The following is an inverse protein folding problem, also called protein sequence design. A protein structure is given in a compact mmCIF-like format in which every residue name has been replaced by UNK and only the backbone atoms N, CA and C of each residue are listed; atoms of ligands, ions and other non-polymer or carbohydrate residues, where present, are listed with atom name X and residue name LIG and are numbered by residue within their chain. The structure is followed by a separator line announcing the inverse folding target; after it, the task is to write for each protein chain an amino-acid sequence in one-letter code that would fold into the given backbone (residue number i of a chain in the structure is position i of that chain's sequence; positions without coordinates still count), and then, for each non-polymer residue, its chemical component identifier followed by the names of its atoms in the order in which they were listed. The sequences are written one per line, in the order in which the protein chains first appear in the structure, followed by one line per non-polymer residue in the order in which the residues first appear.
data_IF_829551968557
#
_entry.id   IF_829551968557
#
_cell.length_a   1.000
_cell.length_b   1.000
_cell.length_c   1.000
_cell.angle_alpha   90.00
_cell.angle_beta   90.00
_cell.angle_gamma   90.00
#
_symmetry.space_group_name_H-M   'P 1'
#
loop_
_entity.id
_entity.type
_entity.pdbx_description
1 polymer ?
#
# COMPACT_ATOMS: atom_id res chain seq x y z
N UNK A 1 2.67 18.02 56.69
CA UNK A 1 2.73 19.28 55.19
C UNK A 1 3.26 18.26 54.52
N UNK A 2 2.99 17.38 54.00
CA UNK A 2 3.60 16.18 52.99
C UNK A 2 2.66 15.16 52.32
N UNK A 3 1.33 15.18 52.78
CA UNK A 3 0.50 14.17 51.78
C UNK A 3 -0.14 15.17 50.47
N UNK A 4 -0.16 16.52 50.72
CA UNK A 4 -0.81 17.59 49.53
C UNK A 4 0.03 17.15 48.56
N UNK A 5 1.36 17.51 48.25
CA UNK A 5 1.77 17.34 46.81
C UNK A 5 2.15 16.05 45.95
N UNK A 6 1.85 15.04 46.61
CA UNK A 6 1.65 13.56 46.01
C UNK A 6 0.44 13.44 45.02
N UNK A 7 -0.92 13.66 45.73
CA UNK A 7 -1.91 14.25 44.81
C UNK A 7 -1.86 14.67 43.14
N UNK A 8 -1.31 15.74 43.64
CA UNK A 8 -1.32 17.19 42.31
C UNK A 8 -0.22 16.51 41.47
N UNK A 9 0.63 15.57 41.70
CA UNK A 9 1.55 14.92 40.30
C UNK A 9 0.73 13.37 39.49
N UNK A 10 -0.43 13.11 40.52
CA UNK A 10 -0.78 11.67 39.99
C UNK A 10 -1.78 11.96 38.65
N UNK A 11 -2.30 13.31 39.02
CA UNK A 11 -3.86 14.03 38.13
C UNK A 11 -3.41 14.50 36.85
N UNK A 12 -2.18 14.84 36.43
CA UNK A 12 -1.40 15.54 35.63
C UNK A 12 -1.30 14.62 34.16
N UNK A 13 -1.09 13.38 34.84
CA UNK A 13 -0.51 12.34 33.56
C UNK A 13 -1.77 11.79 33.00
N UNK A 14 -2.59 11.77 33.23
CA UNK A 14 -4.04 11.46 32.61
C UNK A 14 -4.74 12.66 31.69
N UNK A 15 -4.23 13.30 31.52
CA UNK A 15 -4.84 14.48 30.44
C UNK A 15 -3.67 14.52 29.09
N UNK A 16 -2.64 13.95 29.24
CA UNK A 16 -1.81 13.49 27.85
C UNK A 16 -2.59 12.61 26.91
N UNK A 17 -3.50 12.33 26.94
CA UNK A 17 -4.26 11.42 26.41
C UNK A 17 -5.37 11.80 25.38
N UNK A 18 -6.12 12.85 25.62
CA UNK A 18 -7.04 13.02 25.18
C UNK A 18 -7.12 14.51 23.66
N UNK A 19 -5.54 14.81 23.28
CA UNK A 19 -4.75 15.54 22.50
C UNK A 19 -4.19 14.73 21.66
N UNK A 20 -4.25 13.54 21.27
CA UNK A 20 -4.26 13.04 20.09
C UNK A 20 -5.54 13.05 19.30
N UNK A 21 -5.31 14.49 18.75
CA UNK A 21 -6.19 14.52 16.95
C UNK A 21 -6.48 13.24 16.51
N UNK A 22 -6.85 12.48 16.38
CA UNK A 22 -7.23 11.13 15.68
C UNK A 22 -6.94 11.80 13.99
N UNK A 23 -6.09 11.89 13.59
CA UNK A 23 -5.51 12.03 12.16
C UNK A 23 -6.59 11.62 10.82
N UNK A 24 -7.62 11.63 11.33
CA UNK A 24 -8.72 11.65 10.32
C UNK A 24 -8.64 12.57 9.04
N UNK A 25 -8.28 12.40 7.87
CA UNK A 25 -8.20 12.54 6.55
C UNK A 25 -9.37 13.88 6.73
N UNK A 26 -9.26 14.78 7.38
CA UNK A 26 -10.30 16.22 6.96
C UNK A 26 -10.93 16.03 5.51
N UNK A 27 -11.95 15.46 4.92
CA UNK A 27 -11.92 15.87 3.72
C UNK A 27 -12.99 17.14 3.71
N UNK A 28 -12.50 18.63 3.95
CA UNK A 28 -12.80 19.38 3.71
C UNK A 28 -12.66 20.05 2.13
N UNK A 29 -13.66 19.22 0.94
CA UNK A 29 -14.37 19.94 -0.02
C UNK A 29 -13.46 20.63 -1.33
N UNK A 30 -11.86 20.42 -1.17
CA UNK A 30 -11.19 20.62 -2.04
C UNK A 30 -11.36 19.52 -3.05
N UNK A 31 -11.27 19.57 -4.45
CA UNK A 31 -10.89 19.06 -5.70
C UNK A 31 -10.20 17.63 -5.46
N UNK A 32 -11.50 16.54 -6.00
CA UNK A 32 -10.70 15.15 -5.06
C UNK A 32 -9.81 14.59 -6.62
N UNK A 33 -8.66 15.66 -6.27
CA UNK A 33 -7.30 15.11 -6.62
C UNK A 33 -6.32 13.78 -6.08
N UNK A 34 -6.18 13.24 -7.24
CA UNK A 34 -5.14 11.73 -6.44
C UNK A 34 -3.82 12.01 -5.73
N UNK A 35 -4.02 12.01 -4.82
CA UNK A 35 -2.34 12.60 -3.74
C UNK A 35 -1.56 11.19 -3.91
N UNK A 36 -0.08 11.98 -3.75
CA UNK A 36 0.97 11.06 -3.22
C UNK A 36 0.46 10.09 -2.44
N UNK A 37 0.26 10.04 -1.40
CA UNK A 37 -0.04 9.10 0.00
C UNK A 37 -1.01 8.53 -0.79
N UNK A 38 -2.53 8.26 -1.87
CA UNK A 38 -3.24 7.74 -2.50
C UNK A 38 -2.05 6.62 -3.61
N UNK A 39 -1.02 7.42 -4.12
CA UNK A 39 -0.47 6.13 -4.86
C UNK A 39 0.23 5.26 -4.11
N UNK A 40 0.68 6.24 -3.22
CA UNK A 40 1.72 5.43 -2.28
C UNK A 40 1.18 3.88 -1.28
N UNK A 41 -0.07 3.70 -1.13
CA UNK A 41 -0.83 3.57 -0.29
C UNK A 41 -1.33 2.16 -1.58
N UNK A 42 -1.64 2.62 -2.46
CA UNK A 42 -1.51 1.86 -3.92
C UNK A 42 -0.68 0.79 -4.51
N UNK A 43 0.05 1.06 -4.11
CA UNK A 43 1.77 0.25 -4.67
C UNK A 43 1.98 -0.26 -3.47
N UNK A 44 1.49 0.27 -2.03
CA UNK A 44 2.26 -0.58 -1.30
C UNK A 44 1.26 -2.14 -0.66
N UNK A 45 -0.12 -1.71 -1.73
CA UNK A 45 -0.73 -2.77 -0.89
C UNK A 45 -0.69 -3.65 -2.53
N UNK A 46 -0.56 -3.37 -3.23
CA UNK A 46 -0.23 -4.24 -4.43
C UNK A 46 0.85 -5.28 -4.21
N UNK A 47 2.54 -4.46 -3.51
CA UNK A 47 3.49 -5.26 -3.27
C UNK A 47 3.34 -5.64 -1.67
N UNK A 48 2.44 -5.68 -1.01
CA UNK A 48 2.27 -6.50 0.23
C UNK A 48 1.56 -7.75 -0.50
N UNK A 49 0.76 -8.11 -1.30
CA UNK A 49 -0.47 -8.77 -1.70
C UNK A 49 0.42 -9.80 -2.76
N UNK A 50 1.36 -9.64 -3.50
CA UNK A 50 2.21 -10.35 -4.23
C UNK A 50 3.44 -10.96 -3.56
N UNK A 51 3.57 -9.93 -2.82
CA UNK A 51 5.03 -11.58 -1.67
C UNK A 51 4.59 -11.84 -1.01
N UNK A 52 2.70 -11.75 -0.49
CA UNK A 52 2.47 -13.06 0.19
C UNK A 52 1.70 -14.33 -1.17
N UNK A 53 1.78 -13.71 -2.23
CA UNK A 53 1.54 -14.77 -3.32
C UNK A 53 2.79 -15.03 -3.59
N UNK A 54 4.31 -14.54 -3.42
CA UNK A 54 6.05 -15.20 -4.09
C UNK A 54 6.20 -16.00 -2.66
N UNK A 55 5.90 -15.41 -1.61
CA UNK A 55 6.05 -16.16 -0.44
C UNK A 55 5.52 -17.20 -0.28
N UNK A 56 4.19 -18.10 -0.34
CA UNK A 56 3.53 -18.98 -0.33
C UNK A 56 3.69 -20.34 -1.32
N UNK A 57 4.23 -19.46 -2.57
CA UNK A 57 5.22 -20.36 -3.76
C UNK A 57 6.47 -20.79 -3.47
N UNK A 58 7.41 -19.78 -2.74
CA UNK A 58 8.95 -20.25 -2.62
C UNK A 58 8.83 -20.17 -1.15
N UNK A 59 7.48 -21.21 0.04
CA UNK A 59 7.94 -21.81 0.82
C UNK A 59 8.49 -23.12 1.29
N UNK A 60 10.03 -22.94 1.24
CA UNK A 60 10.47 -24.60 1.51
C UNK A 60 10.24 -25.07 2.65
N UNK A 61 9.53 -26.53 2.07
CA UNK A 61 9.04 -27.88 2.82
C UNK A 61 8.25 -27.76 4.07
N UNK A 62 8.30 -26.67 4.89
CA UNK A 62 7.57 -26.56 6.39
C UNK A 62 6.52 -25.49 6.27
N UNK A 63 6.27 -25.20 5.71
CA UNK A 63 5.10 -24.37 5.47
C UNK A 63 4.77 -24.86 3.78
N UNK A 64 4.58 -25.66 3.45
CA UNK A 64 4.25 -25.94 1.83
C UNK A 64 2.77 -25.20 1.37
N UNK A 65 3.00 -24.64 0.45
CA UNK A 65 1.22 -24.31 -0.25
C UNK A 65 0.17 -25.22 -0.59
N UNK A 66 -0.96 -25.48 -0.39
CA UNK A 66 -1.61 -26.59 -0.52
C UNK A 66 -1.55 -27.08 -1.44
N UNK A 67 -1.33 -28.06 -2.12
CA UNK A 67 -1.50 -29.47 -3.16
C UNK A 67 -2.36 -28.67 -4.05
N UNK A 68 -3.69 -28.08 -3.57
CA UNK A 68 -4.43 -26.95 -4.78
C UNK A 68 -4.00 -26.43 -5.24
N UNK A 69 -3.49 -25.05 -4.36
CA UNK A 69 -2.85 -23.78 -4.72
C UNK A 69 -1.84 -24.05 -5.70
N UNK A 70 -0.86 -25.51 -5.14
CA UNK A 70 -0.11 -25.51 -6.40
C UNK A 70 0.07 -25.72 -7.79
N UNK A 71 -1.14 -26.54 -7.84
CA UNK A 71 -1.39 -27.32 -9.26
C UNK A 71 -2.46 -25.63 -10.00
N UNK A 72 -3.55 -25.22 -9.33
CA UNK A 72 -4.03 -23.82 -9.74
C UNK A 72 -2.96 -22.81 -10.06
N UNK A 73 -2.28 -22.72 -9.91
CA UNK A 73 -0.91 -22.03 -10.00
C UNK A 73 -0.13 -22.43 -11.30
N UNK A 74 0.32 -23.75 -11.50
CA UNK A 74 0.79 -24.28 -12.59
C UNK A 74 0.13 -24.00 -13.85
N UNK A 75 -0.93 -24.50 -13.72
CA UNK A 75 -2.16 -24.20 -14.96
C UNK A 75 -2.43 -23.00 -15.48
N UNK A 76 -2.67 -21.68 -14.36
CA UNK A 76 -3.05 -20.68 -14.73
C UNK A 76 -1.78 -19.53 -15.40
N UNK A 77 -0.53 -20.24 -14.44
CA UNK A 77 0.50 -19.18 -14.41
C UNK A 77 1.92 -19.85 -15.40
N UNK A 78 1.90 -21.29 -15.35
CA UNK A 78 2.97 -21.80 -16.18
C UNK A 78 4.21 -21.77 -15.36
N UNK A 79 4.74 -22.13 -16.09
CA UNK A 79 6.56 -22.48 -15.53
C UNK A 79 7.21 -21.03 -14.35
N UNK A 80 7.62 -21.21 -13.32
CA UNK A 80 8.28 -19.80 -12.77
C UNK A 80 9.35 -19.00 -13.63
N UNK A 81 9.60 -17.77 -13.47
CA UNK A 81 10.61 -17.24 -14.04
C UNK A 81 11.39 -16.93 -12.83
N UNK A 82 13.04 -17.57 -12.43
CA UNK A 82 13.63 -17.10 -11.01
C UNK A 82 13.62 -16.24 -10.60
N UNK A 83 13.16 -15.05 -10.61
CA UNK A 83 13.18 -13.47 -10.46
C UNK A 83 11.79 -13.00 -10.69
N UNK A 84 11.08 -13.11 -10.38
CA UNK A 84 9.72 -12.03 -10.65
C UNK A 84 9.32 -11.03 -9.52
N UNK A 85 9.74 -9.82 -9.94
CA UNK A 85 9.39 -8.61 -9.15
C UNK A 85 8.10 -8.61 -8.27
N UNK A 86 8.15 -7.70 -7.16
CA UNK A 86 7.46 -7.59 -5.91
C UNK A 86 5.83 -7.15 -6.21
N UNK A 87 5.62 -6.69 -7.31
CA UNK A 87 4.12 -6.22 -8.09
C UNK A 87 3.45 -6.65 -9.45
N UNK A 88 4.66 -8.54 -9.46
CA UNK A 88 4.48 -8.98 -11.30
C UNK A 88 2.79 -9.47 -11.13
N UNK A 89 2.71 -9.95 -10.62
CA UNK A 89 0.93 -10.44 -10.34
C UNK A 89 -0.16 -9.54 -10.36
N UNK A 90 0.41 -8.36 -10.06
CA UNK A 90 -0.31 -6.91 -9.99
C UNK A 90 -0.36 -6.59 -11.65
N UNK A 91 0.36 -6.95 -12.15
CA UNK A 91 0.37 -6.68 -13.69
C UNK A 91 1.17 -5.57 -14.06
N UNK A 92 2.24 -4.79 -13.19
CA UNK A 92 3.38 -4.11 -13.21
C UNK A 92 4.54 -4.45 -12.87
N UNK A 93 5.91 -3.31 -12.77
CA UNK A 93 7.08 -4.21 -12.30
C UNK A 93 7.66 -2.28 -11.71
N UNK A 94 7.82 -3.19 -10.16
CA UNK A 94 8.21 -1.72 -9.92
C UNK A 94 9.70 -2.00 -9.68
N UNK A 95 11.00 -1.04 -10.24
CA UNK A 95 11.91 -1.38 -10.61
C UNK A 95 13.30 -1.92 -9.00
N UNK A 96 12.44 -1.42 -7.85
CA UNK A 96 12.79 -1.61 -6.54
C UNK A 96 11.98 -2.34 -5.50
N UNK A 97 12.59 -2.91 -4.91
CA UNK A 97 11.68 -3.52 -3.47
C UNK A 97 10.97 -2.04 -2.67
N UNK A 98 11.42 -0.90 -2.86
CA UNK A 98 10.30 0.09 -2.14
C UNK A 98 10.04 1.21 -2.96
N UNK A 99 8.90 1.82 -2.86
CA UNK A 99 8.48 2.67 -3.38
C UNK A 99 9.26 4.52 -3.62
N UNK A 100 10.16 4.73 -4.61
CA UNK A 100 10.19 5.76 -4.48
C UNK A 100 9.60 6.91 -4.71
N UNK A 101 9.67 8.25 -4.18
CA UNK A 101 8.89 9.40 -4.61
C UNK A 101 8.87 10.10 -5.75
N UNK A 102 10.14 9.16 -6.53
CA UNK A 102 10.62 9.59 -8.20
C UNK A 102 9.51 8.61 -8.79
N UNK A 103 9.40 7.38 -8.31
CA UNK A 103 7.91 6.66 -8.97
C UNK A 103 6.91 7.26 -9.06
N UNK A 104 6.79 7.79 -7.87
CA UNK A 104 5.43 8.44 -7.62
C UNK A 104 5.21 9.96 -7.88
N UNK A 105 5.95 10.35 -8.14
CA UNK A 105 6.02 11.62 -9.22
C UNK A 105 5.81 11.55 -10.85
N UNK A 106 6.33 10.25 -11.41
CA UNK A 106 6.43 9.95 -12.57
C UNK A 106 4.66 9.26 -12.83
N UNK A 107 4.11 8.67 -11.74
CA UNK A 107 2.69 8.39 -11.68
C UNK A 107 1.71 9.43 -11.65
N UNK A 108 1.65 10.45 -10.98
CA UNK A 108 1.43 11.60 -11.08
C UNK A 108 1.44 12.89 -12.23
N UNK A 109 2.41 12.95 -12.52
CA UNK A 109 2.58 13.24 -14.01
C UNK A 109 1.94 12.78 -15.72
N UNK A 110 1.80 11.61 -15.36
CA UNK A 110 0.51 10.92 -16.11
C UNK A 110 -0.64 11.16 -15.80
N UNK A 111 -1.33 11.51 -14.67
CA UNK A 111 -2.63 12.00 -14.13
C UNK A 111 -3.49 13.21 -14.33
N UNK A 112 -4.08 13.16 -15.44
CA UNK A 112 -5.12 14.73 -15.43
C UNK A 112 -5.90 14.99 -14.63
N UNK A 113 -5.56 15.43 -13.56
CA UNK A 113 -6.41 16.17 -11.95
C UNK A 113 -7.69 16.66 -12.45
N UNK A 114 -8.15 16.82 -13.82
CA UNK A 114 -9.37 18.03 -14.30
C UNK A 114 -10.92 17.60 -13.75
N UNK A 115 -10.94 16.67 -13.21
CA UNK A 115 -12.56 16.60 -12.44
C UNK A 115 -12.51 15.63 -11.37
N UNK A 116 -13.74 16.18 -10.70
CA UNK A 116 -14.36 14.86 -9.57
C UNK A 116 -14.25 13.33 -10.01
N UNK A 117 -13.50 12.60 -9.40
CA UNK A 117 -13.77 10.97 -9.89
C UNK A 117 -14.17 10.40 -8.59
N UNK A 118 -14.92 9.52 -8.97
CA UNK A 118 -15.39 8.43 -7.74
C UNK A 118 -14.06 7.54 -7.60
N UNK A 119 -14.28 7.38 -6.28
CA UNK A 119 -13.13 6.10 -5.86
C UNK A 119 -12.38 5.10 -6.87
N UNK A 120 -13.66 4.32 -7.89
CA UNK A 120 -13.25 3.23 -8.70
C UNK A 120 -13.21 3.88 -10.03
N UNK A 121 -13.05 5.08 -10.39
CA UNK A 121 -12.26 5.91 -11.18
C UNK A 121 -10.83 6.30 -11.25
N UNK A 122 -10.67 6.99 -9.86
CA UNK A 122 -9.41 7.29 -9.28
C UNK A 122 -8.59 5.57 -9.56
N UNK A 123 -8.87 4.46 -8.87
CA UNK A 123 -8.15 3.29 -8.79
C UNK A 123 -7.66 2.98 -10.21
N UNK A 124 -8.93 3.04 -10.91
CA UNK A 124 -8.56 2.53 -12.33
C UNK A 124 -7.69 3.34 -13.50
N UNK A 125 -7.79 4.84 -13.32
CA UNK A 125 -7.23 5.74 -13.24
C UNK A 125 -5.52 5.44 -13.18
N UNK A 126 -5.15 5.56 -11.97
CA UNK A 126 -3.80 5.35 -11.02
C UNK A 126 -3.14 3.87 -11.64
N UNK A 127 -4.21 2.93 -12.36
CA UNK A 127 -3.80 1.45 -12.72
C UNK A 127 -3.17 1.47 -14.16
N UNK A 128 -3.81 2.47 -14.65
CA UNK A 128 -3.57 2.55 -16.08
C UNK A 128 -2.37 3.25 -15.96
N UNK A 129 -2.19 4.09 -15.24
CA UNK A 129 -1.09 5.17 -15.08
C UNK A 129 0.32 4.09 -14.98
N UNK A 130 0.19 3.68 -14.25
CA UNK A 130 1.37 2.66 -13.30
C UNK A 130 1.64 1.65 -14.33
N UNK A 131 0.51 0.60 -15.12
CA UNK A 131 0.65 0.11 -16.27
C UNK A 131 1.63 0.91 -17.53
N UNK A 132 1.48 1.93 -18.02
CA UNK A 132 2.22 2.41 -18.96
C UNK A 132 3.35 3.05 -18.78
N UNK A 133 3.86 3.30 -17.17
CA UNK A 133 5.00 3.80 -17.03
C UNK A 133 5.45 2.70 -16.34
N UNK A 134 5.22 1.64 -15.72
CA UNK A 134 6.13 0.62 -15.23
C UNK A 134 5.59 -0.70 -16.05
N UNK A 135 5.82 -0.79 -16.93
CA UNK A 135 5.59 -2.11 -17.28
C UNK A 135 6.24 -3.24 -16.83
N UNK A 136 5.69 -4.86 -16.71
CA UNK A 136 6.50 -5.92 -16.67
C UNK A 136 7.01 -6.15 -18.61
#
# INVERSE_FOLDING_TARGET
MEAHMKRLTIVTTMIACLFTTPLYANDTGHSAAISRAYIKGFLAGAQLSDREIISRLDADKNKQPSGFFKRAYKTRVGERKPSIPATFFAGFCLPDDTISEKVVDNILAELSLNHSMSDTEKANAVFKAIQKKLPC
#
